data_IF_393033124103
#
_entry.id   IF_393033124103
#
_cell.length_a   1.000
_cell.length_b   1.000
_cell.length_c   1.000
_cell.angle_alpha   90.00
_cell.angle_beta   90.00
_cell.angle_gamma   90.00
#
_symmetry.space_group_name_H-M   'P 1'
#
loop_
_entity.id
_entity.type
_entity.pdbx_description
1 polymer ?
#
# COMPACT_ATOMS: atom_id res chain seq x y z
N UNK A 1 13.05 15.71 7.57
CA UNK A 1 12.03 16.28 6.74
C UNK A 1 10.95 15.44 6.78
N UNK A 2 9.41 15.83 7.02
CA UNK A 2 7.94 15.16 7.01
C UNK A 2 7.54 14.94 6.13
N UNK A 3 6.90 14.06 5.85
CA UNK A 3 6.16 13.93 4.35
C UNK A 3 5.67 15.25 3.89
N UNK A 4 4.53 15.57 4.91
CA UNK A 4 4.20 16.87 4.26
C UNK A 4 5.02 18.53 4.09
N UNK A 5 5.77 18.23 4.54
CA UNK A 5 6.86 19.30 4.05
C UNK A 5 7.76 18.75 2.94
N UNK A 6 7.41 17.53 2.70
CA UNK A 6 8.13 17.23 1.18
C UNK A 6 7.47 17.37 -0.03
N UNK A 7 6.00 17.51 0.24
CA UNK A 7 5.00 17.77 -0.90
C UNK A 7 4.57 19.37 -0.93
N UNK A 8 4.76 19.98 0.20
CA UNK A 8 4.48 21.45 -0.03
C UNK A 8 5.54 21.64 -0.72
N UNK A 9 7.29 21.54 -0.69
CA UNK A 9 8.01 21.82 -0.94
C UNK A 9 8.59 21.27 -2.72
N UNK A 10 7.25 20.58 -2.88
CA UNK A 10 7.91 19.48 -4.00
C UNK A 10 8.67 19.09 -4.25
N UNK A 11 8.82 18.31 -3.09
CA UNK A 11 10.31 17.07 -3.42
C UNK A 11 9.29 15.62 -3.48
N UNK A 12 8.66 15.47 -3.03
CA UNK A 12 7.03 14.30 -3.64
C UNK A 12 6.04 15.15 -4.23
N UNK A 13 5.88 14.79 -5.42
CA UNK A 13 5.14 15.43 -6.89
C UNK A 13 3.78 15.91 -5.93
N UNK A 14 3.07 14.59 -5.05
CA UNK A 14 1.78 15.14 -4.57
C UNK A 14 1.55 14.73 -3.51
N UNK A 15 0.44 14.68 -2.66
CA UNK A 15 -0.24 13.98 -1.86
C UNK A 15 -0.40 12.78 -1.67
N UNK A 16 -1.33 12.35 -2.98
CA UNK A 16 -1.95 10.70 -2.85
C UNK A 16 -0.68 10.24 -2.91
N UNK A 17 0.98 10.34 -3.66
CA UNK A 17 2.24 9.62 -3.65
C UNK A 17 2.72 9.78 -2.20
N UNK A 18 2.94 10.87 -1.62
CA UNK A 18 3.38 10.88 -0.11
C UNK A 18 2.20 10.23 0.82
N UNK A 19 0.70 10.42 0.63
CA UNK A 19 -0.11 9.31 1.64
C UNK A 19 0.80 7.85 1.24
N UNK A 20 0.84 7.11 0.29
CA UNK A 20 1.14 5.81 0.06
C UNK A 20 2.96 5.54 0.35
N UNK A 21 3.68 6.93 0.25
CA UNK A 21 5.07 6.59 1.01
C UNK A 21 4.73 6.56 2.82
N UNK A 22 3.90 7.37 3.45
CA UNK A 22 3.38 7.05 5.06
C UNK A 22 3.16 6.02 5.23
N UNK A 23 2.09 4.69 4.14
CA UNK A 23 1.61 4.17 4.01
C UNK A 23 2.47 2.85 4.17
N UNK A 24 3.35 2.59 3.39
CA UNK A 24 4.12 1.82 3.52
C UNK A 24 5.24 1.73 4.52
N UNK A 25 6.19 3.18 4.72
CA UNK A 25 6.59 3.57 5.98
C UNK A 25 5.80 2.72 7.44
N UNK A 26 4.49 3.12 7.72
CA UNK A 26 3.57 2.40 8.46
C UNK A 26 3.48 1.38 8.52
N UNK A 27 3.54 0.52 7.12
CA UNK A 27 3.39 -1.14 7.21
C UNK A 27 5.14 -1.78 7.61
N UNK A 28 5.80 -1.11 7.10
CA UNK A 28 7.06 -1.53 7.92
C UNK A 28 7.15 -1.76 8.79
N UNK A 29 7.44 -0.34 9.38
CA UNK A 29 7.26 -0.19 11.09
C UNK A 29 6.33 -1.34 11.80
N UNK A 30 4.95 -1.45 11.49
CA UNK A 30 4.24 -2.58 12.08
C UNK A 30 4.81 -3.90 12.32
N UNK A 31 5.58 -4.37 11.17
CA UNK A 31 6.07 -5.58 10.95
C UNK A 31 7.43 -6.00 11.55
N UNK A 32 8.00 -4.80 12.23
CA UNK A 32 9.53 -4.90 12.75
C UNK A 32 10.65 -4.36 11.86
N UNK A 33 10.22 -4.03 11.04
CA UNK A 33 11.57 -3.28 10.34
C UNK A 33 12.00 -2.35 11.44
N UNK A 34 13.39 -2.30 11.24
CA UNK A 34 14.25 -1.65 12.13
C UNK A 34 14.43 -0.21 10.93
N UNK A 35 13.60 1.04 11.87
CA UNK A 35 13.29 2.50 10.99
C UNK A 35 14.71 3.13 10.75
N UNK A 36 15.44 2.61 11.60
CA UNK A 36 16.89 3.47 11.54
C UNK A 36 17.22 2.64 10.13
N UNK A 37 17.49 1.62 9.78
CA UNK A 37 17.93 0.97 8.48
C UNK A 37 16.48 1.38 7.19
N UNK A 38 15.83 1.97 6.98
CA UNK A 38 14.84 2.63 6.01
C UNK A 38 14.81 3.36 5.70
N UNK A 39 14.72 3.68 4.44
CA UNK A 39 14.83 4.98 3.31
C UNK A 39 13.64 5.50 2.60
N UNK A 40 13.58 6.27 2.00
CA UNK A 40 13.23 6.54 0.68
C UNK A 40 13.89 7.06 -0.47
N UNK A 41 14.11 6.67 -1.50
CA UNK A 41 15.02 6.57 -2.56
C UNK A 41 14.10 7.41 -3.64
N UNK A 42 14.45 8.82 -4.24
CA UNK A 42 13.76 8.98 -5.31
C UNK A 42 14.61 8.72 -6.32
N UNK A 43 13.58 8.55 -7.38
CA UNK A 43 13.95 7.85 -8.90
C UNK A 43 15.10 9.19 -9.68
N UNK A 44 16.23 9.15 -10.14
CA UNK A 44 16.99 10.03 -10.69
C UNK A 44 15.77 10.30 -12.10
N UNK A 45 15.71 11.70 -13.08
CA UNK A 45 15.65 11.20 -14.37
C UNK A 45 15.69 10.35 -15.19
N UNK A 46 17.22 9.97 -15.42
CA UNK A 46 17.95 8.89 -16.08
C UNK A 46 17.24 7.32 -15.75
N UNK A 47 16.75 7.23 -14.78
CA UNK A 47 16.26 6.28 -14.31
C UNK A 47 14.99 6.11 -14.06
N UNK A 48 13.90 7.07 -14.31
CA UNK A 48 12.51 6.89 -13.94
C UNK A 48 12.31 5.81 -15.27
N UNK A 49 11.04 5.35 -15.38
CA UNK A 49 10.46 4.34 -16.30
C UNK A 49 10.17 5.73 -17.27
N UNK A 50 9.84 5.33 -18.37
CA UNK A 50 9.08 6.42 -19.28
C UNK A 50 8.07 6.86 -19.62
N UNK A 51 7.21 6.40 -18.36
CA UNK A 51 6.18 6.56 -17.92
C UNK A 51 6.02 6.86 -16.72
N UNK A 52 6.40 7.03 -16.12
CA UNK A 52 6.40 7.51 -14.78
C UNK A 52 6.54 9.15 -14.65
N UNK A 53 5.50 9.91 -13.44
CA UNK A 53 6.04 11.32 -13.60
C UNK A 53 6.83 11.24 -12.08
N UNK A 54 6.34 10.68 -11.24
CA UNK A 54 7.42 10.54 -9.72
C UNK A 54 7.13 9.32 -9.71
N UNK A 55 8.99 8.52 -9.05
CA UNK A 55 8.63 7.34 -8.62
C UNK A 55 10.12 7.65 -7.65
N UNK A 56 9.32 6.35 -6.30
CA UNK A 56 9.98 6.60 -4.82
C UNK A 56 10.40 5.02 -4.47
N UNK A 57 11.51 4.67 -4.13
CA UNK A 57 11.73 3.18 -3.57
C UNK A 57 11.92 3.35 -2.29
N UNK A 58 11.20 2.38 -1.42
CA UNK A 58 11.23 1.98 0.08
C UNK A 58 12.12 1.25 -0.15
N UNK A 59 13.76 1.46 0.53
CA UNK A 59 14.93 0.69 0.36
C UNK A 59 15.30 0.15 1.79
N UNK A 60 15.10 -0.79 2.13
CA UNK A 60 15.82 -1.34 3.41
C UNK A 60 17.61 -1.80 3.50
N UNK A 61 18.00 -1.51 4.58
CA UNK A 61 19.74 -1.38 4.60
C UNK A 61 19.81 -2.90 5.04
N UNK A 62 20.31 -3.90 4.65
CA UNK A 62 20.80 -5.43 4.96
C UNK A 62 22.36 -5.49 4.09
N UNK A 63 22.68 -6.76 4.65
CA UNK A 63 24.27 -7.18 4.62
C UNK A 63 24.56 -7.05 3.13
N UNK A 64 23.82 -6.70 2.12
CA UNK A 64 24.35 -6.86 0.65
C UNK A 64 23.44 -5.01 0.63
N UNK A 65 23.65 -4.14 1.22
CA UNK A 65 23.68 -2.80 1.48
C UNK A 65 22.37 -2.14 0.98
N UNK A 66 21.47 -1.44 0.53
CA UNK A 66 20.45 -0.86 0.29
C UNK A 66 19.39 -1.60 -0.67
N UNK A 67 18.68 -2.37 -0.56
CA UNK A 67 18.06 -3.31 -1.34
C UNK A 67 16.34 -2.68 -0.90
N UNK A 68 16.11 -2.04 -2.74
CA UNK A 68 15.17 -1.84 -3.40
C UNK A 68 13.74 -2.92 -2.46
N UNK A 69 13.05 -3.00 -1.91
CA UNK A 69 11.66 -3.63 -1.08
C UNK A 69 10.23 -3.24 -1.65
N UNK A 70 10.37 -1.97 -1.77
CA UNK A 70 8.63 -1.37 -2.35
C UNK A 70 9.40 -0.06 -3.53
N UNK A 71 8.81 -0.46 -4.73
CA UNK A 71 8.89 0.91 -5.26
C UNK A 71 7.42 1.55 -5.80
N UNK A 72 6.88 2.62 -4.84
CA UNK A 72 6.36 3.30 -5.05
C UNK A 72 6.19 4.62 -6.46
N UNK A 73 5.68 4.18 -7.61
CA UNK A 73 5.50 5.23 -8.82
C UNK A 73 3.93 5.66 -9.34
N UNK A 74 4.12 7.04 -9.32
CA UNK A 74 3.15 7.49 -10.18
C UNK A 74 2.89 7.19 -11.98
N UNK A 75 2.28 6.34 -12.20
CA UNK A 75 2.22 6.42 -13.37
C UNK A 75 1.08 6.80 -14.31
N UNK A 76 0.94 7.79 -13.81
CA UNK A 76 -0.10 8.52 -14.52
C UNK A 76 -1.25 8.08 -14.90
N UNK A 77 -2.08 8.03 -16.50
CA UNK A 77 -2.78 7.57 -17.39
C UNK A 77 -2.05 6.60 -18.17
N UNK A 78 -0.80 6.21 -18.23
CA UNK A 78 -0.39 5.56 -19.19
C UNK A 78 -0.82 4.23 -19.77
N UNK A 79 -1.11 3.14 -19.16
CA UNK A 79 -1.41 1.71 -18.65
C UNK A 79 -2.76 1.76 -19.68
N UNK A 80 -3.50 2.48 -19.15
CA UNK A 80 -5.37 2.13 -19.93
C UNK A 80 -4.77 2.99 -20.82
N UNK A 81 -4.47 4.33 -21.31
CA UNK A 81 -4.53 4.93 -22.76
C UNK A 81 -3.43 3.84 -23.98
N UNK A 82 -2.98 3.06 -23.25
CA UNK A 82 -1.80 2.56 -24.12
C UNK A 82 -3.13 0.98 -24.49
N UNK A 83 -3.54 0.17 -23.59
CA UNK A 83 -4.51 -0.88 -23.90
C UNK A 83 -5.65 -0.31 -24.26
N UNK A 84 -6.23 1.01 -24.14
CA UNK A 84 -7.43 1.80 -25.17
C UNK A 84 -6.97 1.78 -26.52
N UNK A 85 -5.61 2.44 -26.58
CA UNK A 85 -4.81 2.32 -28.07
C UNK A 85 -5.29 0.82 -28.70
N UNK A 86 -4.71 0.18 -28.10
CA UNK A 86 -4.48 -0.86 -28.51
C UNK A 86 -5.52 -1.97 -29.19
N UNK A 87 -6.44 -1.85 -27.89
CA UNK A 87 -7.89 -2.85 -28.06
C UNK A 87 -8.46 -2.34 -29.10
N UNK A 88 -9.03 -0.48 -29.10
CA UNK A 88 -9.91 0.26 -29.10
C UNK A 88 -11.24 -0.18 -27.96
N UNK A 89 -11.20 -0.34 -27.12
CA UNK A 89 -12.34 -0.91 -25.64
C UNK A 89 -11.92 0.59 -25.05
N UNK A 90 -12.92 1.30 -24.79
CA UNK A 90 -13.16 2.33 -24.04
C UNK A 90 -12.75 2.02 -22.34
N UNK A 91 -11.63 2.50 -21.65
CA UNK A 91 -11.37 2.45 -20.27
C UNK A 91 -11.13 4.15 -19.91
N UNK A 92 -12.52 4.50 -20.41
CA UNK A 92 -12.68 6.31 -19.61
C UNK A 92 -13.30 5.88 -18.47
N UNK A 93 -13.59 6.66 -17.37
CA UNK A 93 -14.35 7.18 -16.46
C UNK A 93 -15.03 8.11 -16.65
N UNK A 94 -16.71 7.99 -16.55
CA UNK A 94 -17.51 9.48 -16.77
C UNK A 94 -17.74 9.87 -15.51
N UNK A 95 -17.44 10.78 -15.10
CA UNK A 95 -17.98 10.96 -13.60
C UNK A 95 -19.04 12.50 -13.37
N UNK A 96 -20.11 12.60 -12.96
CA UNK A 96 -21.19 13.10 -13.17
C UNK A 96 -20.52 14.68 -12.54
N UNK A 97 -20.80 15.76 -13.04
CA UNK A 97 -20.13 17.07 -12.38
C UNK A 97 -20.73 17.75 -10.78
N UNK A 98 -19.97 18.05 -9.50
CA UNK A 98 -21.37 18.47 -8.76
C UNK A 98 -21.97 19.46 -8.96
N UNK A 99 -21.66 20.32 -10.08
CA UNK A 99 -22.40 21.39 -10.42
C UNK A 99 -22.43 21.37 -12.43
N UNK A 100 -23.42 21.20 -12.91
CA UNK A 100 -22.88 21.46 -14.26
C UNK A 100 -22.44 22.81 -15.02
N UNK A 101 -21.36 22.73 -15.90
CA UNK A 101 -20.79 23.59 -16.73
C UNK A 101 -21.72 24.13 -17.47
N UNK A 102 -21.54 25.19 -17.80
CA UNK A 102 -22.58 25.82 -19.17
C UNK A 102 -21.63 26.42 -19.97
N UNK A 103 -21.23 26.20 -21.32
CA UNK A 103 -20.05 27.16 -22.07
C UNK A 103 -21.32 27.46 -22.91
N UNK A 104 -21.37 28.85 -23.60
CA UNK A 104 -21.74 29.57 -25.07
C UNK A 104 -20.87 29.51 -25.69
N UNK A 105 -21.01 28.77 -26.74
CA UNK A 105 -20.21 28.70 -27.78
C UNK A 105 -20.32 29.10 -28.88
N UNK A 106 -19.98 29.54 -30.17
CA UNK A 106 -20.01 29.89 -31.15
C UNK A 106 -20.02 28.36 -32.41
N UNK A 107 -21.18 28.11 -32.95
CA UNK A 107 -21.10 26.94 -33.43
C UNK A 107 -20.97 27.15 -35.02
N UNK A 108 -20.59 26.58 -35.96
CA UNK A 108 -21.05 26.60 -37.44
C UNK A 108 -21.40 25.36 -37.92
N UNK A 109 -22.75 25.57 -37.94
CA UNK A 109 -23.24 24.63 -39.09
C UNK A 109 -24.01 24.35 -40.32
N UNK A 110 -23.34 23.31 -41.32
CA UNK A 110 -23.47 23.53 -42.05
C UNK A 110 -24.96 23.08 -43.05
N UNK A 111 -25.47 23.80 -43.66
CA UNK A 111 -27.12 23.74 -44.29
C UNK A 111 -26.53 22.31 -45.02
N UNK A 112 -27.47 20.94 -44.24
CA UNK A 112 -27.27 19.62 -45.07
C UNK A 112 -28.00 20.03 -46.60
N UNK A 113 -29.14 20.37 -46.65
CA UNK A 113 -29.74 20.14 -47.99
C UNK A 113 -29.10 20.57 -48.96
N UNK A 114 -28.07 21.95 -48.60
CA UNK A 114 -27.14 22.93 -49.46
C UNK A 114 -25.83 22.62 -49.95
N UNK A 115 -25.65 22.38 -48.60
CA UNK A 115 -23.85 22.15 -48.42
C UNK A 115 -23.51 20.36 -49.37
N UNK A 116 -24.34 19.22 -49.30
CA UNK A 116 -24.41 18.20 -49.91
C UNK A 116 -24.40 18.20 -51.26
N UNK A 117 -25.37 18.21 -51.78
CA UNK A 117 -25.14 18.72 -53.31
C UNK A 117 -23.64 19.63 -53.63
N UNK A 118 -23.35 20.58 -52.96
CA UNK A 118 -22.46 21.13 -53.25
C UNK A 118 -20.96 21.11 -52.98
N UNK A 119 -20.52 20.25 -51.81
CA UNK A 119 -19.35 19.55 -51.76
C UNK A 119 -19.30 18.13 -51.73
N UNK A 120 -20.32 17.75 -51.87
CA UNK A 120 -20.69 15.75 -52.53
C UNK A 120 -19.63 15.58 -51.27
N UNK A 121 -18.42 14.58 -51.40
CA UNK A 121 -18.17 13.54 -50.22
C UNK A 121 -17.20 14.71 -49.97
N UNK A 122 -16.70 15.74 -49.81
CA UNK A 122 -16.02 16.67 -49.17
C UNK A 122 -16.56 17.28 -48.34
N UNK A 123 -18.19 17.15 -48.07
CA UNK A 123 -18.84 18.43 -46.64
C UNK A 123 -18.08 17.62 -45.80
N UNK A 124 -17.32 16.64 -45.52
CA UNK A 124 -17.32 16.19 -44.23
C UNK A 124 -15.75 16.57 -44.04
N UNK A 125 -15.40 17.47 -45.02
CA UNK A 125 -13.65 18.03 -44.58
C UNK A 125 -13.93 19.63 -44.31
N UNK A 126 -14.97 19.93 -44.99
CA UNK A 126 -15.27 21.29 -44.76
C UNK A 126 -16.54 21.82 -43.26
N UNK A 127 -16.71 20.45 -42.56
CA UNK A 127 -17.29 20.65 -41.45
C UNK A 127 -16.43 20.65 -40.39
N UNK A 128 -15.44 19.61 -40.78
CA UNK A 128 -14.13 19.44 -39.62
C UNK A 128 -13.12 20.67 -39.64
N UNK A 129 -13.19 21.32 -40.67
CA UNK A 129 -12.03 22.76 -40.89
C UNK A 129 -13.37 24.02 -40.22
N UNK A 130 -14.50 23.93 -40.45
CA UNK A 130 -15.46 24.55 -39.10
C UNK A 130 -15.46 24.19 -38.03
N UNK A 131 -15.67 23.35 -37.24
CA UNK A 131 -15.28 22.33 -36.02
C UNK A 131 -13.58 23.00 -35.59
N UNK A 132 -12.53 23.21 -36.28
CA UNK A 132 -11.14 23.01 -35.50
C UNK A 132 -11.23 24.86 -35.76
N UNK A 133 -12.11 25.54 -35.97
CA UNK A 133 -11.67 27.61 -35.74
C UNK A 133 -11.96 27.70 -34.74
N UNK A 134 -10.98 28.56 -33.91
CA UNK A 134 -11.33 28.98 -32.66
C UNK A 134 -12.48 29.85 -32.51
N UNK A 135 -12.89 30.02 -31.15
CA UNK A 135 -13.83 30.70 -30.83
C UNK A 135 -13.94 32.01 -31.56
N UNK A 136 -13.06 33.08 -31.03
CA UNK A 136 -12.31 34.25 -31.72
C UNK A 136 -13.09 34.35 -33.42
N UNK A 137 -12.31 33.43 -33.88
CA UNK A 137 -12.56 33.25 -35.46
C UNK A 137 -14.38 33.49 -36.31
N UNK A 138 -14.41 32.27 -34.84
CA UNK A 138 -16.54 31.61 -35.07
C UNK A 138 -16.76 33.23 -34.91
N UNK A 139 -16.37 33.74 -33.91
CA UNK A 139 -17.43 35.27 -33.86
C UNK A 139 -17.16 36.07 -34.90
N UNK A 140 -15.70 36.32 -35.27
CA UNK A 140 -15.72 37.17 -36.40
C UNK A 140 -16.37 37.04 -38.17
N UNK A 141 -16.03 35.41 -37.96
CA UNK A 141 -16.99 34.85 -38.95
C UNK A 141 -18.66 35.43 -39.01
N UNK A 142 -19.03 35.09 -38.11
CA UNK A 142 -20.18 35.11 -37.36
C UNK A 142 -20.99 36.56 -38.16
N UNK A 143 -20.23 37.56 -37.90
CA UNK A 143 -20.00 39.49 -38.50
C UNK A 143 -19.91 39.73 -39.27
N UNK A 144 -19.27 38.82 -40.44
CA UNK A 144 -18.57 39.16 -41.47
C UNK A 144 -19.85 38.52 -42.46
N UNK A 145 -20.31 37.22 -42.29
CA UNK A 145 -21.30 36.67 -42.68
C UNK A 145 -22.56 37.58 -42.97
N UNK A 146 -23.21 37.84 -41.77
CA UNK A 146 -24.34 38.95 -41.85
C UNK A 146 -23.78 40.14 -42.21
N UNK A 147 -22.60 41.08 -42.68
CA UNK A 147 -22.50 41.98 -43.44
C UNK A 147 -22.26 42.05 -44.27
N UNK A 148 -21.76 40.97 -45.65
CA UNK A 148 -21.26 40.66 -46.57
C UNK A 148 -21.64 39.63 -47.27
N UNK A 149 -22.77 38.91 -46.56
CA UNK A 149 -23.43 37.57 -47.27
C UNK A 149 -22.37 36.29 -46.97
N UNK A 150 -21.45 36.50 -46.76
CA UNK A 150 -20.45 35.33 -46.96
C UNK A 150 -19.29 35.19 -46.26
N UNK A 151 -18.48 34.19 -46.25
CA UNK A 151 -17.45 33.78 -45.34
C UNK A 151 -16.48 33.04 -46.50
N UNK A 152 -14.93 33.45 -46.21
CA UNK A 152 -14.18 32.29 -46.74
C UNK A 152 -13.55 31.41 -45.34
N UNK A 153 -13.39 30.32 -45.63
CA UNK A 153 -13.15 28.85 -44.30
C UNK A 153 -11.53 27.96 -45.46
N UNK A 154 -10.75 28.27 -44.52
CA UNK A 154 -9.87 27.51 -45.44
C UNK A 154 -9.80 26.00 -44.90
N UNK A 155 -9.92 25.16 -45.74
CA UNK A 155 -10.08 23.76 -46.05
C UNK A 155 -9.18 23.13 -45.96
N UNK A 156 -8.53 22.05 -45.16
CA UNK A 156 -7.39 21.11 -45.69
C UNK A 156 -7.45 20.52 -46.78
N UNK A 157 -6.78 20.60 -47.99
CA UNK A 157 -6.78 19.51 -49.68
C UNK A 157 -7.78 20.58 -50.18
N UNK A 158 -8.75 21.72 -49.88
CA UNK A 158 -9.52 22.18 -50.62
C UNK A 158 -9.02 23.93 -50.89
N UNK A 159 -8.44 24.49 -50.04
CA UNK A 159 -7.93 26.13 -50.11
C UNK A 159 -8.89 26.73 -49.46
N UNK A 160 -9.02 27.81 -49.91
CA UNK A 160 -10.20 28.69 -49.48
C UNK A 160 -11.34 28.96 -50.05
N UNK A 161 -12.60 28.28 -49.07
CA UNK A 161 -13.62 28.09 -49.32
C UNK A 161 -14.75 28.68 -49.05
N UNK A 162 -15.37 29.15 -49.86
CA UNK A 162 -16.85 30.39 -49.99
C UNK A 162 -18.21 29.96 -49.63
N UNK A 163 -18.29 30.39 -48.70
CA UNK A 163 -19.73 29.72 -47.63
C UNK A 163 -20.52 30.97 -47.52
N UNK A 164 -21.87 30.78 -48.06
CA UNK A 164 -22.66 31.90 -48.28
C UNK A 164 -23.96 31.52 -46.76
N UNK A 165 -24.62 32.60 -46.63
CA UNK A 165 -25.56 32.47 -45.82
C UNK A 165 -26.47 31.29 -46.04
N UNK A 166 -26.58 30.59 -47.54
CA UNK A 166 -27.50 29.14 -47.76
C UNK A 166 -26.76 28.12 -47.20
N UNK A 167 -25.50 28.10 -47.31
CA UNK A 167 -24.57 26.80 -46.78
C UNK A 167 -23.94 26.73 -45.23
N UNK A 168 -24.20 28.12 -44.70
CA UNK A 168 -23.27 27.89 -42.95
C UNK A 168 -24.19 28.99 -42.12
N UNK A 169 -24.21 28.68 -40.79
CA UNK A 169 -24.91 29.60 -39.99
C UNK A 169 -23.74 29.45 -38.57
N UNK A 170 -23.52 30.74 -38.34
CA UNK A 170 -22.82 30.81 -37.07
C UNK A 170 -24.05 31.17 -35.96
N UNK A 171 -23.85 30.52 -34.61
CA UNK A 171 -24.55 30.72 -33.79
C UNK A 171 -24.27 30.41 -32.29
N UNK A 172 -24.67 30.96 -30.74
CA UNK A 172 -23.92 31.05 -29.96
C UNK A 172 -24.94 29.65 -29.36
N UNK A 173 -24.33 28.62 -29.09
CA UNK A 173 -25.00 27.36 -28.62
C UNK A 173 -24.39 27.16 -27.31
N UNK A 174 -25.06 27.28 -26.32
CA UNK A 174 -25.04 26.56 -24.65
C UNK A 174 -25.07 25.53 -24.64
N UNK A 175 -24.30 24.68 -24.38
CA UNK A 175 -24.19 23.47 -24.27
C UNK A 175 -23.84 23.54 -22.70
N UNK A 176 -24.99 22.37 -21.73
CA UNK A 176 -24.79 21.88 -20.56
C UNK A 176 -23.76 20.86 -20.45
N UNK A 177 -22.47 20.57 -19.79
CA UNK A 177 -21.80 19.55 -19.35
C UNK A 177 -21.94 19.26 -18.03
N UNK A 178 -22.43 17.87 -17.70
CA UNK A 178 -23.42 17.63 -16.67
C UNK A 178 -22.45 16.57 -16.20
N UNK A 179 -21.04 15.93 -16.91
CA UNK A 179 -20.80 14.83 -16.46
C UNK A 179 -19.05 15.22 -17.50
N UNK A 180 -18.15 14.58 -16.71
CA UNK A 180 -16.29 14.91 -17.01
C UNK A 180 -16.13 13.54 -17.49
N UNK A 181 -15.50 13.14 -18.51
CA UNK A 181 -14.64 11.80 -18.59
C UNK A 181 -13.33 12.11 -18.32
N UNK A 182 -12.29 11.03 -17.86
CA UNK A 182 -10.90 10.98 -18.01
C UNK A 182 -10.19 9.67 -17.95
N UNK A 183 -9.15 9.51 -18.19
CA UNK A 183 -8.94 8.20 -17.96
C UNK A 183 -7.99 8.37 -16.54
N UNK A 184 -8.42 7.20 -15.45
CA UNK A 184 -8.00 7.42 -14.57
C UNK A 184 -6.15 7.43 -14.55
N UNK A 185 -5.42 8.28 -13.59
CA UNK A 185 -4.16 8.17 -12.67
C UNK A 185 -3.98 7.12 -11.95
N UNK A 186 -2.42 6.38 -12.46
CA UNK A 186 -2.31 5.18 -11.26
C UNK A 186 -1.21 5.34 -10.70
N UNK A 187 -1.30 5.14 -9.14
CA UNK A 187 -0.32 4.67 -8.39
C UNK A 187 -0.43 3.78 -8.14
N UNK A 188 1.22 3.23 -8.24
CA UNK A 188 1.50 1.97 -8.13
C UNK A 188 2.39 2.11 -7.19
N UNK A 189 1.88 1.30 -5.80
CA UNK A 189 3.20 -0.02 -4.81
C UNK A 189 3.30 -0.58 -4.98
N UNK A 190 4.42 -1.75 -5.59
CA UNK A 190 4.52 -2.72 -5.97
C UNK A 190 5.63 -3.04 -4.72
N UNK A 191 5.32 -4.34 -3.75
CA UNK A 191 5.61 -4.96 -2.81
C UNK A 191 6.23 -6.12 -3.11
N UNK A 192 8.22 -5.75 -3.15
CA UNK A 192 8.82 -7.15 -2.75
C UNK A 192 8.52 -7.85 -1.15
N UNK A 193 8.24 -8.73 -1.40
CA UNK A 193 7.53 -9.80 -0.08
C UNK A 193 8.88 -10.44 0.14
N UNK A 194 10.05 -11.49 -0.42
CA UNK A 194 10.46 -11.86 -0.48
C UNK A 194 12.08 -11.08 0.21
N UNK A 195 11.99 -9.94 -0.12
CA UNK A 195 13.18 -9.04 0.05
C UNK A 195 12.54 -8.24 1.34
N UNK A 196 11.46 -8.50 1.66
CA UNK A 196 11.37 -7.07 2.69
C UNK A 196 11.32 -8.58 4.14
N UNK A 197 11.11 -9.85 3.78
CA UNK A 197 11.03 -10.72 4.31
C UNK A 197 12.71 -11.17 4.90
N UNK A 198 13.77 -11.07 4.26
CA UNK A 198 14.26 -11.56 4.35
C UNK A 198 15.78 -10.02 4.71
N UNK A 199 15.19 -9.04 4.63
CA UNK A 199 15.34 -7.80 5.33
C UNK A 199 15.08 -7.88 6.67
N UNK A 200 13.80 -8.31 6.95
CA UNK A 200 13.47 -8.51 8.68
C UNK A 200 14.13 -9.43 9.03
N UNK A 201 14.42 -10.27 8.79
CA UNK A 201 15.06 -11.57 9.05
C UNK A 201 16.41 -11.07 9.84
N UNK A 202 17.65 -10.19 8.96
CA UNK A 202 18.72 -9.53 9.41
C UNK A 202 18.22 -8.28 10.45
N UNK A 203 17.13 -7.77 10.25
CA UNK A 203 17.00 -6.79 11.41
C UNK A 203 16.25 -6.99 12.57
N UNK A 204 15.59 -8.22 12.70
CA UNK A 204 15.57 -8.75 13.99
C UNK A 204 16.04 -9.97 14.46
N UNK A 205 17.86 -10.30 13.89
CA UNK A 205 18.36 -11.28 14.22
C UNK A 205 18.99 -10.75 15.31
N UNK A 206 19.89 -11.26 16.39
CA UNK A 206 21.10 -11.07 17.47
C UNK A 206 21.68 -12.55 18.28
N UNK A 207 22.12 -11.88 19.03
CA UNK A 207 22.84 -13.42 20.00
C UNK A 207 22.76 -12.81 21.31
N UNK A 208 22.78 -13.39 21.86
CA UNK A 208 22.46 -13.25 23.79
C UNK A 208 24.02 -12.70 24.10
N UNK A 209 24.12 -11.73 24.70
CA UNK A 209 25.12 -10.91 25.25
C UNK A 209 25.91 -12.54 26.25
N UNK A 210 27.28 -12.49 25.87
CA UNK A 210 28.40 -13.78 26.40
C UNK A 210 28.37 -15.13 25.58
N UNK A 211 27.14 -15.39 24.80
CA UNK A 211 27.17 -16.59 24.39
C UNK A 211 26.21 -16.42 22.32
N UNK A 212 27.77 -16.71 21.71
CA UNK A 212 27.46 -16.29 20.20
C UNK A 212 26.58 -17.75 19.75
N UNK A 213 26.38 -18.72 20.46
CA UNK A 213 25.46 -19.59 19.78
C UNK A 213 23.79 -19.79 20.40
N UNK A 214 23.49 -18.75 21.52
CA UNK A 214 22.41 -18.21 21.78
C UNK A 214 21.74 -16.92 20.61
N UNK A 215 21.64 -17.39 19.18
CA UNK A 215 20.71 -16.82 18.66
C UNK A 215 19.09 -16.48 19.22
N UNK A 216 18.72 -15.49 18.30
CA UNK A 216 17.55 -14.78 18.77
C UNK A 216 16.77 -14.50 17.23
N UNK A 217 15.54 -14.86 17.48
CA UNK A 217 14.86 -13.96 16.31
C UNK A 217 14.05 -13.32 16.97
N UNK A 218 13.97 -11.40 16.83
CA UNK A 218 13.05 -10.49 17.71
C UNK A 218 11.97 -10.42 16.59
N UNK A 219 11.33 -11.38 16.13
CA UNK A 219 9.93 -10.87 15.63
C UNK A 219 8.96 -10.48 16.18
N UNK A 220 8.38 -9.45 16.25
CA UNK A 220 7.34 -9.03 16.82
C UNK A 220 5.82 -10.05 16.46
N UNK A 221 5.31 -9.93 18.16
CA UNK A 221 3.89 -11.07 18.57
C UNK A 221 3.37 -11.16 17.14
N UNK A 222 2.87 -10.06 16.68
CA UNK A 222 1.55 -9.90 15.61
C UNK A 222 2.04 -10.67 14.10
N UNK A 223 3.54 -11.03 13.91
CA UNK A 223 4.29 -11.39 12.58
C UNK A 223 5.04 -13.01 13.32
N UNK A 224 4.99 -12.81 13.89
CA UNK A 224 5.61 -14.44 15.02
C UNK A 224 5.10 -15.44 14.19
N UNK A 225 6.11 -16.84 13.28
CA UNK A 225 4.62 -17.92 12.59
C UNK A 225 4.15 -18.54 14.03
N UNK A 226 5.02 -18.57 14.93
CA UNK A 226 4.43 -19.49 16.07
C UNK A 226 3.90 -18.41 16.85
N UNK A 227 3.22 -18.38 18.41
CA UNK A 227 3.26 -17.49 19.18
C UNK A 227 3.55 -17.80 20.14
N UNK A 228 3.67 -19.38 20.89
CA UNK A 228 3.37 -19.64 22.28
C UNK A 228 4.58 -21.37 21.94
N UNK A 229 5.57 -21.02 22.51
CA UNK A 229 6.03 -22.42 22.83
C UNK A 229 5.53 -23.41 24.02
N UNK A 230 5.15 -24.43 23.85
CA UNK A 230 4.53 -25.10 25.22
C UNK A 230 5.78 -25.88 25.06
N UNK A 231 6.20 -25.60 27.03
CA UNK A 231 7.03 -26.97 27.45
C UNK A 231 6.74 -27.15 28.82
N UNK A 232 6.85 -28.45 28.96
CA UNK A 232 6.54 -29.05 30.43
C UNK A 232 8.08 -29.13 30.68
N UNK A 233 7.96 -29.07 32.08
CA UNK A 233 9.36 -28.95 32.83
C UNK A 233 10.10 -30.50 32.51
N UNK A 234 9.37 -31.22 32.87
CA UNK A 234 10.51 -32.62 32.53
C UNK A 234 9.26 -33.71 31.65
N UNK A 235 10.27 -34.39 30.89
CA UNK A 235 9.22 -35.39 30.37
C UNK A 235 8.80 -36.09 31.25
N UNK A 236 7.51 -36.14 32.13
CA UNK A 236 6.84 -36.58 33.11
C UNK A 236 5.34 -37.03 32.73
N UNK A 237 4.84 -37.56 32.76
CA UNK A 237 3.52 -38.40 32.39
C UNK A 237 2.34 -38.21 33.07
N UNK A 238 2.74 -37.46 34.38
CA UNK A 238 1.84 -36.79 35.49
C UNK A 238 1.35 -35.03 34.99
N UNK A 239 2.87 -34.59 34.16
CA UNK A 239 1.98 -33.35 33.11
C UNK A 239 1.82 -33.48 32.20
N UNK A 240 0.96 -34.79 31.02
CA UNK A 240 1.20 -35.05 30.33
C UNK A 240 -0.34 -34.20 29.88
N UNK A 241 -1.71 -34.64 31.01
CA UNK A 241 -3.23 -34.23 30.90
C UNK A 241 -2.90 -32.57 31.25
N UNK A 242 -2.07 -32.05 31.79
CA UNK A 242 -1.98 -30.50 31.84
C UNK A 242 -1.54 -29.48 30.51
N UNK A 243 -0.45 -30.87 30.13
CA UNK A 243 0.09 -29.96 28.62
C UNK A 243 -1.47 -30.17 27.36
N UNK A 244 -1.85 -30.97 27.48
CA UNK A 244 -3.02 -30.85 26.81
C UNK A 244 -4.02 -30.71 26.86
N UNK A 245 -4.47 -30.30 28.08
CA UNK A 245 -5.24 -29.13 28.31
C UNK A 245 -5.18 -27.50 28.11
N UNK A 246 -3.85 -27.63 28.00
CA UNK A 246 -3.35 -26.25 27.85
C UNK A 246 -3.40 -26.29 26.23
N UNK A 247 -2.82 -27.11 25.60
CA UNK A 247 -2.87 -27.34 23.84
C UNK A 247 -4.23 -26.95 23.25
N UNK A 248 -5.47 -27.95 23.93
CA UNK A 248 -6.75 -27.51 23.83
C UNK A 248 -7.36 -25.95 23.83
N UNK A 249 -6.77 -25.93 24.61
CA UNK A 249 -6.96 -24.00 24.92
C UNK A 249 -6.27 -23.16 24.16
N UNK A 250 -5.28 -23.46 23.82
CA UNK A 250 -4.49 -22.22 22.95
C UNK A 250 -5.60 -22.64 21.57
N UNK A 251 -5.97 -24.05 20.80
CA UNK A 251 -6.58 -24.04 19.54
C UNK A 251 -7.76 -23.60 19.48
N UNK A 252 -8.79 -23.29 20.88
CA UNK A 252 -10.11 -22.74 20.88
C UNK A 252 -9.69 -21.22 20.83
N UNK A 253 -8.44 -20.58 21.33
CA UNK A 253 -8.49 -19.28 21.04
C UNK A 253 -7.54 -18.87 19.76
N UNK A 254 -7.69 -19.77 19.00
CA UNK A 254 -6.88 -19.65 17.64
C UNK A 254 -5.35 -18.95 17.68
N UNK A 255 -4.73 -19.34 18.65
CA UNK A 255 -2.95 -19.28 19.01
C UNK A 255 -2.35 -20.40 18.41
N UNK A 256 -1.51 -20.06 17.74
CA UNK A 256 -0.60 -21.13 17.29
C UNK A 256 0.58 -21.22 18.02
N UNK A 257 0.75 -22.94 18.49
CA UNK A 257 1.67 -22.88 19.23
C UNK A 257 3.01 -24.10 18.38
N UNK A 258 3.78 -24.43 19.74
CA UNK A 258 4.55 -25.62 19.50
C UNK A 258 5.07 -26.24 20.32
N UNK A 259 5.11 -27.48 20.62
CA UNK A 259 4.99 -28.21 21.56
C UNK A 259 6.48 -28.96 21.92
N UNK A 260 7.15 -28.62 23.11
CA UNK A 260 9.01 -29.38 22.97
C UNK A 260 8.63 -30.35 24.27
N UNK A 261 8.95 -31.43 24.06
CA UNK A 261 8.95 -32.26 24.82
C UNK A 261 10.16 -33.00 24.87
N UNK A 262 11.08 -32.84 24.25
CA UNK A 262 12.50 -33.11 23.74
C UNK A 262 12.85 -33.66 25.34
N UNK A 263 14.06 -34.59 25.52
CA UNK A 263 14.92 -34.39 26.46
C UNK A 263 16.19 -33.78 26.91
N UNK A 264 15.89 -32.96 26.51
CA UNK A 264 17.29 -31.81 26.22
C UNK A 264 16.74 -30.47 27.95
N UNK A 265 17.33 -30.44 28.68
CA UNK A 265 16.94 -29.44 29.35
C UNK A 265 16.01 -28.14 28.83
N UNK A 266 15.30 -27.71 29.71
CA UNK A 266 14.40 -26.41 29.35
C UNK A 266 15.08 -25.35 29.12
N UNK A 267 16.31 -24.76 29.00
CA UNK A 267 16.97 -23.59 28.84
C UNK A 267 17.55 -24.22 27.12
N UNK A 268 17.46 -25.32 26.71
CA UNK A 268 17.93 -25.44 25.51
C UNK A 268 16.79 -25.83 24.83
N UNK A 269 15.36 -25.95 25.20
CA UNK A 269 14.63 -25.79 24.60
C UNK A 269 14.13 -24.56 24.32
N UNK A 270 14.18 -23.60 25.44
CA UNK A 270 14.44 -22.21 25.49
C UNK A 270 15.25 -22.00 24.03
N UNK A 271 16.56 -22.08 23.88
CA UNK A 271 17.37 -21.54 23.43
C UNK A 271 16.81 -21.78 21.75
N UNK A 272 17.10 -22.73 21.50
CA UNK A 272 16.41 -23.27 20.17
C UNK A 272 15.04 -22.55 19.11
N UNK A 273 13.96 -22.21 20.21
CA UNK A 273 12.91 -21.46 19.97
C UNK A 273 12.78 -20.31 20.12
N UNK A 274 13.71 -19.76 20.75
CA UNK A 274 14.23 -18.31 20.41
C UNK A 274 14.80 -17.88 19.56
N UNK A 275 15.19 -18.82 19.23
CA UNK A 275 16.44 -18.93 17.61
C UNK A 275 15.28 -18.70 16.48
N UNK A 276 14.04 -20.12 16.31
CA UNK A 276 13.01 -20.22 15.67
C UNK A 276 11.97 -18.60 15.57
N UNK A 277 12.11 -17.97 16.85
CA UNK A 277 11.31 -16.22 16.66
C UNK A 277 10.74 -16.59 17.51
N UNK A 278 9.96 -17.58 18.00
CA UNK A 278 8.69 -17.87 18.97
C UNK A 278 8.87 -16.70 20.59
N UNK A 279 7.83 -15.80 20.72
CA UNK A 279 7.72 -14.61 21.07
C UNK A 279 7.64 -15.36 22.56
N UNK A 280 6.76 -16.13 23.19
CA UNK A 280 6.53 -16.81 24.46
C UNK A 280 6.74 -18.26 24.44
N UNK A 281 6.75 -18.43 26.04
CA UNK A 281 6.99 -19.74 26.32
C UNK A 281 6.00 -20.08 27.56
N UNK A 282 5.45 -20.90 27.27
CA UNK A 282 4.49 -21.13 28.77
C UNK A 282 5.10 -22.88 29.10
N UNK A 283 5.34 -22.17 30.38
CA UNK A 283 6.07 -24.20 31.71
C UNK A 283 4.82 -24.18 32.14
N UNK A 284 4.68 -25.67 31.76
CA UNK A 284 4.24 -26.56 32.73
C UNK A 284 5.20 -27.25 33.63
N UNK A 285 4.82 -26.49 35.21
CA UNK A 285 5.53 -27.62 35.73
C UNK A 285 4.72 -27.99 37.17
N UNK A 286 5.19 -28.67 38.23
CA UNK A 286 4.20 -29.57 39.06
C UNK A 286 3.64 -28.48 39.83
N UNK A 287 3.84 -27.27 39.88
CA UNK A 287 3.23 -26.62 40.68
C UNK A 287 2.08 -26.72 39.93
N UNK A 288 1.79 -26.42 38.59
CA UNK A 288 0.74 -26.29 37.71
C UNK A 288 -0.50 -27.38 37.73
N UNK A 289 0.13 -28.67 38.16
CA UNK A 289 -1.01 -29.65 38.72
C UNK A 289 -1.58 -28.92 40.00
N UNK A 290 -0.97 -28.60 41.14
CA UNK A 290 -1.69 -28.11 42.14
C UNK A 290 -2.52 -27.02 41.87
N UNK A 291 -2.32 -25.74 41.21
CA UNK A 291 -2.87 -24.47 41.67
C UNK A 291 -3.46 -24.13 40.14
N UNK A 292 -3.57 -24.72 38.81
CA UNK A 292 -3.81 -24.59 37.65
C UNK A 292 -3.17 -23.21 37.24
N UNK A 293 -1.57 -22.75 37.75
CA UNK A 293 -1.04 -21.72 37.06
C UNK A 293 0.02 -22.03 36.22
N UNK A 294 0.62 -21.31 35.43
CA UNK A 294 1.60 -21.49 34.75
C UNK A 294 2.48 -20.50 34.45
N UNK A 295 3.77 -21.04 33.71
CA UNK A 295 4.80 -19.73 34.09
C UNK A 295 4.87 -19.03 32.27
N UNK A 296 4.87 -17.81 32.37
CA UNK A 296 4.73 -17.24 31.09
C UNK A 296 6.43 -16.76 30.91
N UNK A 297 6.80 -17.17 29.44
CA UNK A 297 8.42 -16.49 29.29
C UNK A 297 8.17 -15.42 28.07
N UNK A 298 8.86 -13.88 28.52
CA UNK A 298 9.15 -13.64 27.08
C UNK A 298 10.30 -13.66 26.58
N UNK A 299 10.49 -14.53 25.06
CA UNK A 299 11.71 -14.51 24.48
C UNK A 299 12.99 -13.21 24.88
N UNK A 300 12.47 -12.13 23.97
CA UNK A 300 13.73 -10.76 23.98
C UNK A 300 14.18 -10.93 25.39
N UNK A 301 13.30 -10.60 26.55
CA UNK A 301 13.98 -10.38 27.98
C UNK A 301 14.33 -11.84 28.84
N UNK A 302 13.82 -12.52 28.48
CA UNK A 302 13.87 -14.30 29.43
C UNK A 302 13.18 -14.23 30.90
N UNK A 303 12.69 -12.99 30.89
CA UNK A 303 11.96 -12.71 31.83
C UNK A 303 10.48 -13.80 32.06
N UNK A 304 10.11 -13.93 33.29
CA UNK A 304 9.09 -14.70 33.48
C UNK A 304 7.75 -13.96 34.09
N UNK A 305 6.74 -14.25 34.17
CA UNK A 305 5.85 -13.73 34.82
C UNK A 305 4.76 -15.81 35.07
N UNK A 306 4.12 -15.47 36.21
CA UNK A 306 3.18 -17.04 36.73
C UNK A 306 2.03 -16.49 37.31
N UNK A 307 0.80 -16.71 36.33
CA UNK A 307 -0.35 -16.29 36.77
C UNK A 307 -1.39 -17.47 36.03
N UNK A 308 -3.12 -17.19 36.31
CA UNK A 308 -3.44 -18.60 35.46
C UNK A 308 -3.64 -18.21 34.21
N UNK A 309 -3.94 -19.45 33.56
CA UNK A 309 -3.96 -19.54 32.13
C UNK A 309 -4.72 -18.59 31.36
N UNK A 310 -6.07 -18.50 31.77
CA UNK A 310 -6.92 -17.16 31.24
C UNK A 310 -5.83 -15.86 31.23
N UNK A 311 -5.33 -15.43 32.51
CA UNK A 311 -4.50 -13.90 32.17
C UNK A 311 -3.48 -14.32 31.31
N UNK A 312 -2.71 -15.11 31.17
CA UNK A 312 -1.83 -15.70 30.31
C UNK A 312 -2.38 -15.35 29.03
N UNK A 313 -3.50 -15.94 28.41
CA UNK A 313 -4.15 -16.43 27.45
C UNK A 313 -4.27 -14.79 26.94
N UNK A 314 -5.20 -13.72 27.70
CA UNK A 314 -5.45 -12.38 27.31
C UNK A 314 -3.95 -11.51 27.36
N UNK A 315 -2.81 -11.76 27.68
CA UNK A 315 -1.67 -11.53 27.74
C UNK A 315 -1.58 -11.47 26.17
N UNK A 316 -1.48 -12.70 26.26
CA UNK A 316 -1.04 -13.10 24.50
C UNK A 316 -1.64 -12.21 23.70
N UNK A 317 -2.67 -12.43 23.40
CA UNK A 317 -3.69 -12.01 22.42
C UNK A 317 -3.73 -10.37 22.71
N UNK A 318 -3.64 -9.53 23.52
CA UNK A 318 -3.16 -7.97 23.55
C UNK A 318 -2.15 -7.79 23.36
N UNK A 319 -0.40 -8.23 23.41
CA UNK A 319 0.62 -8.20 22.55
C UNK A 319 0.61 -8.58 21.44
N UNK A 320 0.02 -10.03 20.88
CA UNK A 320 -0.50 -10.34 19.45
C UNK A 320 -0.76 -8.53 19.24
N UNK A 321 -2.13 -7.99 19.18
CA UNK A 321 -2.74 -6.73 18.71
C UNK A 321 -1.69 -6.02 19.26
N UNK A 322 -0.87 -6.03 19.47
CA UNK A 322 -0.05 -4.63 19.90
C UNK A 322 -0.42 -3.39 20.73
N UNK A 323 -1.78 -3.93 21.55
CA UNK A 323 -2.11 -3.18 22.93
C UNK A 323 -1.78 -3.33 24.12
N UNK A 324 -0.78 -4.31 24.21
CA UNK A 324 -0.19 -4.31 25.65
C UNK A 324 1.28 -4.52 25.30
N UNK A 325 2.43 -4.17 26.20
CA UNK A 325 3.82 -4.46 25.92
C UNK A 325 3.84 -5.53 27.24
N UNK A 326 5.57 -6.11 27.36
CA UNK A 326 5.64 -6.98 27.95
C UNK A 326 5.94 -6.59 29.39
N UNK A 327 6.27 -5.34 29.31
CA UNK A 327 6.07 -4.35 30.11
C UNK A 327 5.42 -3.87 31.29
N UNK A 328 4.07 -4.14 30.81
CA UNK A 328 2.75 -3.74 31.04
C UNK A 328 2.04 -4.89 31.76
N UNK A 329 2.75 -6.10 30.79
CA UNK A 329 2.34 -7.39 31.64
C UNK A 329 3.10 -7.95 33.15
N UNK A 330 4.22 -7.06 32.59
CA UNK A 330 5.27 -7.70 34.66
C UNK A 330 4.52 -6.78 35.27
N UNK A 331 3.98 -5.15 35.01
CA UNK A 331 3.22 -4.65 36.39
C UNK A 331 2.59 -5.27 36.98
N UNK A 332 1.35 -6.25 36.55
CA UNK A 332 -0.10 -6.87 36.49
C UNK A 332 0.15 -8.67 37.04
N UNK A 333 1.09 -8.92 35.95
CA UNK A 333 1.33 -10.38 36.71
C UNK A 333 2.31 -10.79 37.59
N UNK A 334 2.55 -11.48 38.50
CA UNK A 334 2.94 -11.54 39.35
C UNK A 334 4.73 -12.17 38.86
N UNK A 335 5.79 -11.39 39.30
CA UNK A 335 6.85 -12.01 38.18
C UNK A 335 7.86 -13.11 39.15
N UNK A 336 7.97 -14.26 38.26
CA UNK A 336 9.17 -15.42 39.27
C UNK A 336 10.33 -14.52 39.15
N UNK A 337 10.91 -14.73 40.27
CA UNK A 337 12.18 -14.27 40.99
C UNK A 337 13.18 -15.98 40.15
N UNK A 338 14.19 -15.33 39.29
CA UNK A 338 15.36 -16.69 39.46
C UNK A 338 15.73 -17.17 40.79
N UNK A 339 15.28 -18.01 41.36
CA UNK A 339 16.28 -18.72 42.72
C UNK A 339 17.89 -18.61 42.04
N UNK A 340 18.57 -18.01 43.20
CA UNK A 340 19.71 -17.93 42.69
C UNK A 340 20.60 -19.59 42.28
N UNK A 341 20.04 -20.44 42.52
CA UNK A 341 20.39 -21.99 42.23
C UNK A 341 20.97 -22.47 40.69
N UNK A 342 21.77 -21.75 39.90
CA UNK A 342 22.31 -22.80 38.97
C UNK A 342 23.01 -21.66 38.58
N UNK A 343 24.87 -21.40 39.47
CA UNK A 343 26.14 -21.13 38.65
C UNK A 343 26.77 -21.83 38.30
#
# INVERSE_FOLDING_TARGET
>A
MTVGEAVDKKVIDNETLGYFLVRIMQFMQKIGIDMSKLRFRQHMENEMAHYAADCWDCELLNSYGWTECVGCADRSAFDLSVHQKATGVNLQIQETLPEPIKSTEWVAQLNKKNSGPRFKKEVGKVQSALDSLSQELREKLSITLKDEGKVEVDVPEMGKVELGNDLVKFEQETTTRTTREFIPNVIEPSFGIGRILYSLLEHVWWTREGDAARAVMSFKPSVAPTKVLVVPLQKDSRLTPTVQALEERLDEEAISYELDQSGVSIGKRYSRNDEAGIPFGITVDYESLEDNSFTLRDRDTTKQVRASLDDIVDAIHKMIKGKESWADVQKRLPVVEAKEEDK
#
